data_IF_197420038565
#
_entry.id   IF_197420038565
#
_cell.length_a   1.000
_cell.length_b   1.000
_cell.length_c   1.000
_cell.angle_alpha   90.00
_cell.angle_beta   90.00
_cell.angle_gamma   90.00
#
_symmetry.space_group_name_H-M   'P 1'
#
loop_
_entity.id
_entity.type
_entity.pdbx_description
1 polymer ?
#
# COMPACT_ATOMS: atom_id res chain seq x y z
N UNK A 1 -14.37 9.93 23.42
CA UNK A 1 -13.08 9.17 23.71
C UNK A 1 -12.44 9.23 21.88
N UNK A 2 -11.15 9.44 22.27
CA UNK A 2 -10.51 9.74 20.39
C UNK A 2 -10.05 8.15 20.26
N UNK A 3 -10.37 8.09 18.97
CA UNK A 3 -10.56 6.42 17.85
C UNK A 3 -8.93 6.64 17.05
N UNK A 4 -8.59 7.84 17.06
CA UNK A 4 -7.15 8.20 16.45
C UNK A 4 -6.71 9.57 16.70
N UNK A 5 -5.42 9.58 16.39
CA UNK A 5 -4.97 10.84 16.75
C UNK A 5 -3.47 10.74 15.81
N UNK A 6 -3.27 11.74 15.25
CA UNK A 6 -1.87 12.16 14.10
C UNK A 6 -1.38 13.64 14.65
N UNK A 7 -0.11 13.07 15.11
CA UNK A 7 0.58 14.15 15.38
C UNK A 7 1.46 14.97 14.24
N UNK A 8 1.15 16.39 13.95
CA UNK A 8 1.71 16.83 12.62
C UNK A 8 2.99 18.08 13.62
N UNK A 9 3.97 17.96 12.94
CA UNK A 9 5.04 18.98 13.29
C UNK A 9 4.99 20.23 12.52
N UNK A 10 5.48 21.02 13.35
CA UNK A 10 5.21 22.58 12.77
C UNK A 10 6.94 22.47 11.78
N UNK A 11 6.51 22.25 10.24
CA UNK A 11 7.62 22.75 9.60
C UNK A 11 8.55 23.84 9.77
N UNK A 12 10.02 24.17 9.77
CA UNK A 12 10.84 25.36 10.06
C UNK A 12 10.54 26.58 9.27
N UNK A 13 10.02 26.41 7.99
CA UNK A 13 10.11 26.88 6.69
C UNK A 13 8.93 26.77 5.75
N UNK A 14 7.64 26.47 5.80
CA UNK A 14 6.44 26.86 5.28
C UNK A 14 5.60 27.04 5.57
N UNK A 15 4.23 27.85 5.71
CA UNK A 15 3.13 28.30 6.13
C UNK A 15 2.57 26.92 6.00
N UNK A 16 2.31 26.18 7.15
CA UNK A 16 1.21 24.67 7.53
C UNK A 16 0.06 25.13 7.23
N UNK A 17 -1.04 23.93 7.18
CA UNK A 17 -2.52 24.20 6.92
C UNK A 17 -2.83 24.82 8.66
N UNK A 18 -2.40 24.71 9.87
CA UNK A 18 -2.47 25.02 11.09
C UNK A 18 -2.10 26.54 11.63
N UNK A 19 -1.00 26.98 10.63
CA UNK A 19 -0.09 28.39 11.44
C UNK A 19 -1.49 29.51 11.64
N UNK A 20 -2.63 29.46 10.70
CA UNK A 20 -3.90 30.43 11.31
C UNK A 20 -4.08 29.93 12.66
N UNK A 21 -3.96 29.14 13.08
CA UNK A 21 -4.62 29.07 14.48
C UNK A 21 -3.68 28.61 15.75
N UNK A 22 -2.64 29.19 15.90
CA UNK A 22 -1.38 29.61 16.87
C UNK A 22 -0.29 30.62 16.24
N UNK A 23 -0.38 31.40 17.02
CA UNK A 23 1.13 32.24 17.40
C UNK A 23 2.42 31.55 17.57
N UNK A 24 3.60 32.32 17.24
CA UNK A 24 5.02 32.02 16.98
C UNK A 24 5.36 30.91 17.84
N UNK A 25 4.46 30.29 18.84
CA UNK A 25 4.88 29.67 19.60
C UNK A 25 4.59 27.97 19.78
N UNK A 26 3.90 27.57 18.47
CA UNK A 26 3.31 26.74 18.44
C UNK A 26 4.95 25.45 17.77
N UNK A 27 4.41 24.26 18.11
CA UNK A 27 5.83 23.57 17.69
C UNK A 27 5.16 22.13 16.75
N UNK A 28 3.67 22.26 16.82
CA UNK A 28 3.34 21.11 16.51
C UNK A 28 1.40 21.19 16.54
N UNK A 29 0.69 20.09 15.94
CA UNK A 29 -0.64 19.92 16.15
C UNK A 29 -0.88 18.82 16.24
N UNK A 30 -2.12 18.61 17.44
CA UNK A 30 -2.61 16.87 17.59
C UNK A 30 -3.79 16.85 17.07
N UNK A 31 -4.35 16.20 15.78
CA UNK A 31 -5.56 16.09 15.08
C UNK A 31 -6.01 14.52 16.12
N UNK A 32 -6.95 14.86 16.52
CA UNK A 32 -7.55 13.33 16.80
C UNK A 32 -9.23 13.39 16.51
N UNK A 33 -9.50 12.40 16.03
CA UNK A 33 -10.35 11.74 16.14
C UNK A 33 -11.42 11.23 16.69
N UNK A 34 -12.77 11.19 16.97
CA UNK A 34 -13.75 10.71 17.89
C UNK A 34 -14.99 10.05 17.93
N UNK A 35 -15.36 9.31 18.75
CA UNK A 35 -16.90 8.54 17.93
C UNK A 35 -17.99 9.11 17.41
N UNK A 36 -17.95 10.36 17.65
CA UNK A 36 -19.02 11.13 17.85
C UNK A 36 -18.78 11.82 16.30
N UNK A 37 -17.71 11.46 15.54
CA UNK A 37 -17.56 11.93 14.44
C UNK A 37 -16.73 13.20 14.14
N UNK A 38 -16.32 13.97 15.16
CA UNK A 38 -15.81 15.33 15.77
C UNK A 38 -14.22 14.85 14.82
N UNK A 39 -13.32 15.83 14.22
CA UNK A 39 -12.23 16.13 14.39
C UNK A 39 -11.75 17.26 14.69
N UNK A 40 -10.86 16.65 15.73
CA UNK A 40 -10.50 18.40 16.99
C UNK A 40 -9.11 18.09 16.82
N UNK A 41 -8.06 19.93 16.52
CA UNK A 41 -7.58 19.98 16.58
C UNK A 41 -7.11 20.36 17.39
N UNK A 42 -5.31 20.43 18.03
CA UNK A 42 -4.81 20.79 19.64
C UNK A 42 -3.76 21.47 18.89
N UNK A 43 -3.48 22.58 19.15
CA UNK A 43 -2.20 23.43 19.25
C UNK A 43 -1.07 23.02 20.45
N UNK A 44 0.20 23.19 20.66
CA UNK A 44 0.99 22.37 21.02
C UNK A 44 2.35 23.42 21.20
N UNK A 45 2.99 23.54 22.51
CA UNK A 45 4.02 23.94 22.32
C UNK A 45 5.17 22.82 22.56
N UNK A 46 5.87 23.16 22.48
CA UNK A 46 7.74 22.67 22.81
C UNK A 46 8.14 21.90 24.12
N UNK A 47 6.95 22.28 25.09
CA UNK A 47 6.85 21.64 26.03
C UNK A 47 5.63 20.73 26.19
N UNK A 48 4.83 20.70 25.17
CA UNK A 48 3.73 19.96 24.91
C UNK A 48 2.34 20.37 25.34
N UNK A 49 2.44 22.05 26.15
CA UNK A 49 1.58 22.22 26.68
C UNK A 49 0.41 22.66 25.61
N UNK A 50 -0.71 22.35 25.72
CA UNK A 50 -1.73 22.77 24.87
C UNK A 50 -2.16 24.47 24.85
N UNK A 51 -1.76 25.16 23.97
CA UNK A 51 -2.40 26.24 23.52
C UNK A 51 -3.19 26.52 23.02
N UNK A 52 -4.14 26.21 22.16
CA UNK A 52 -5.59 26.33 21.77
C UNK A 52 -5.85 25.22 21.43
N UNK A 53 -7.81 24.13 21.25
CA UNK A 53 -7.83 23.53 20.72
C UNK A 53 -9.43 23.87 19.82
N UNK A 54 -9.62 23.36 19.15
CA UNK A 54 -10.92 23.70 17.65
C UNK A 54 -11.25 22.41 16.59
N UNK A 55 -12.72 22.32 16.91
CA UNK A 55 -12.93 21.16 15.33
C UNK A 55 -12.79 21.83 14.71
N UNK A 56 -12.16 20.79 13.74
CA UNK A 56 -11.74 20.91 12.37
C UNK A 56 -12.66 20.74 11.59
N UNK A 57 -13.33 19.93 11.77
CA UNK A 57 -14.64 18.96 11.02
C UNK A 57 -15.21 18.14 12.05
N UNK A 58 -16.61 17.40 11.35
CA UNK A 58 -17.77 16.83 12.01
C UNK A 58 -18.39 16.07 10.81
N UNK A 59 -18.61 14.82 11.21
CA UNK A 59 -19.70 13.82 10.21
C UNK A 59 -20.41 13.76 11.18
N UNK A 60 -21.69 14.12 10.75
CA UNK A 60 -22.87 13.69 11.47
C UNK A 60 -23.28 12.67 11.56
N UNK A 61 -23.03 11.11 11.23
CA UNK A 61 -23.34 10.20 11.00
C UNK A 61 -22.48 9.15 11.05
N UNK A 62 -20.93 9.50 11.50
CA UNK A 62 -20.37 8.43 11.27
C UNK A 62 -18.99 8.45 12.65
N UNK A 63 -18.42 7.31 12.78
CA UNK A 63 -17.03 8.06 13.92
C UNK A 63 -16.08 8.23 13.34
N UNK A 64 -14.74 8.78 13.68
CA UNK A 64 -13.84 8.91 12.97
C UNK A 64 -13.16 7.36 12.95
N UNK A 65 -12.76 7.08 11.93
CA UNK A 65 -11.96 6.05 12.01
C UNK A 65 -10.16 5.88 11.75
N UNK A 66 -9.58 6.89 10.84
CA UNK A 66 -8.82 7.53 11.01
C UNK A 66 -7.79 8.73 10.01
N UNK A 67 -7.25 9.21 10.63
CA UNK A 67 -6.46 10.21 10.17
C UNK A 67 -5.18 10.32 9.66
N UNK A 68 -5.13 11.28 8.53
CA UNK A 68 -3.95 10.58 7.36
C UNK A 68 -3.17 12.08 7.21
N UNK A 69 -1.58 12.27 7.44
CA UNK A 69 -1.05 13.48 6.61
C UNK A 69 -1.34 13.07 5.31
N UNK A 70 -1.69 14.19 4.36
CA UNK A 70 -1.55 14.34 2.65
C UNK A 70 -0.76 14.91 2.03
N UNK A 71 -0.11 15.72 2.75
CA UNK A 71 0.59 17.22 2.43
C UNK A 71 0.93 18.05 3.63
N UNK A 72 1.73 18.98 3.95
CA UNK A 72 1.99 19.95 4.11
C UNK A 72 1.09 20.36 4.95
N UNK A 73 0.06 20.55 4.10
CA UNK A 73 -1.03 21.88 3.82
C UNK A 73 -2.20 20.70 3.86
N UNK A 74 -2.14 19.60 3.36
CA UNK A 74 -3.64 18.68 4.13
C UNK A 74 -4.00 17.56 4.69
N UNK A 75 -4.98 17.17 5.44
CA UNK A 75 -4.88 15.97 6.10
C UNK A 75 -6.11 15.16 5.43
N UNK A 76 -6.16 14.13 5.43
CA UNK A 76 -7.69 13.16 5.05
C UNK A 76 -8.20 12.73 6.91
N UNK A 77 -8.91 12.98 6.48
CA UNK A 77 -10.13 12.16 7.53
C UNK A 77 -10.92 10.85 6.60
N UNK A 78 -11.21 9.99 7.85
CA UNK A 78 -11.52 8.54 7.24
C UNK A 78 -12.87 8.25 8.29
N UNK A 79 -14.16 8.12 7.88
CA UNK A 79 -15.41 8.20 8.49
C UNK A 79 -15.43 6.51 8.86
N UNK A 80 -16.08 6.12 9.70
CA UNK A 80 -16.00 4.38 10.18
C UNK A 80 -17.88 3.57 8.53
N UNK A 81 -18.18 4.50 7.75
CA UNK A 81 -18.59 3.97 7.48
C UNK A 81 -18.16 4.23 5.59
N UNK A 82 -17.06 4.61 5.64
CA UNK A 82 -16.02 4.82 4.07
C UNK A 82 -16.38 5.91 3.87
N UNK A 83 -16.47 6.82 4.67
CA UNK A 83 -16.32 8.54 3.76
C UNK A 83 -15.10 8.79 3.93
N UNK A 84 -14.47 9.36 2.47
CA UNK A 84 -13.39 10.06 3.05
C UNK A 84 -13.07 11.85 2.81
N UNK A 85 -13.17 12.64 3.57
CA UNK A 85 -12.91 13.58 3.11
C UNK A 85 -11.47 14.32 3.43
N UNK A 86 -10.86 15.20 2.28
CA UNK A 86 -9.86 15.44 2.67
C UNK A 86 -9.53 16.85 2.34
N UNK A 87 -9.19 17.61 3.79
CA UNK A 87 -9.08 19.18 3.80
C UNK A 87 -7.75 19.46 3.92
N UNK A 88 -7.85 21.00 2.82
CA UNK A 88 -6.50 21.33 2.46
C UNK A 88 -6.96 22.66 3.36
N UNK A 89 -5.22 23.06 3.64
CA UNK A 89 -5.31 24.72 3.60
C UNK A 89 -6.85 25.61 3.89
N UNK A 90 -6.53 26.55 5.12
CA UNK A 90 -8.11 27.19 4.93
C UNK A 90 -8.99 26.76 5.39
N UNK A 91 -9.51 25.09 5.70
CA UNK A 91 -10.29 24.00 5.51
C UNK A 91 -11.45 23.76 4.20
N UNK A 92 -10.16 24.13 3.42
CA UNK A 92 -11.07 23.81 1.83
C UNK A 92 -11.11 22.45 1.51
N UNK A 93 -12.58 21.70 1.44
CA UNK A 93 -12.69 20.71 0.91
C UNK A 93 -12.00 20.41 -0.36
N UNK A 94 -10.92 19.37 -0.33
CA UNK A 94 -10.49 18.83 -1.97
C UNK A 94 -11.02 17.66 -2.34
N UNK A 95 -11.82 17.05 -1.31
CA UNK A 95 -12.15 15.64 -1.59
C UNK A 95 -13.18 15.32 -0.51
N UNK A 96 -14.74 14.84 -1.30
CA UNK A 96 -15.38 14.42 -0.13
C UNK A 96 -15.74 13.33 -1.24
N UNK A 97 -15.39 11.84 -1.00
CA UNK A 97 -16.20 10.71 -1.52
C UNK A 97 -16.31 9.79 -0.55
N UNK A 98 -17.38 8.66 -1.27
CA UNK A 98 -17.51 7.65 -0.77
C UNK A 98 -16.65 6.23 -0.86
N UNK A 99 -15.60 5.23 -0.53
CA UNK A 99 -15.25 4.24 -0.72
C UNK A 99 -15.90 3.45 -0.68
N UNK A 100 -15.16 2.03 -1.44
CA UNK A 100 -15.94 0.84 -0.91
C UNK A 100 -16.05 0.63 0.76
N UNK A 101 -16.67 0.05 0.80
CA UNK A 101 -17.26 -0.12 2.74
C UNK A 101 -16.94 -1.54 2.84
N UNK A 102 -16.80 -2.23 3.82
CA UNK A 102 -15.97 -1.75 4.48
C UNK A 102 -14.77 -1.42 4.16
N UNK A 103 -13.94 -0.42 5.28
CA UNK A 103 -12.42 -0.03 4.88
C UNK A 103 -11.57 -0.20 5.92
N UNK A 104 -11.09 -1.64 5.69
CA UNK A 104 -9.90 -2.42 6.45
C UNK A 104 -9.03 -1.77 6.81
N UNK A 105 -8.32 -1.32 5.88
CA UNK A 105 -7.08 -0.41 5.76
C UNK A 105 -6.85 0.83 4.97
N UNK A 106 -6.20 1.46 5.14
CA UNK A 106 -6.21 2.84 4.35
C UNK A 106 -4.55 3.33 4.56
N UNK A 107 -3.62 4.16 3.58
CA UNK A 107 -2.70 5.11 3.38
C UNK A 107 -2.97 5.42 2.28
N UNK A 108 -2.05 6.62 3.00
CA UNK A 108 -1.79 7.78 1.35
C UNK A 108 -0.49 7.72 0.85
N UNK A 109 0.02 7.27 -0.09
CA UNK A 109 1.42 7.51 -0.83
C UNK A 109 1.62 8.89 -1.98
N UNK A 110 2.43 9.14 -1.20
CA UNK A 110 2.74 10.75 -1.70
C UNK A 110 3.13 10.73 -3.13
N UNK A 111 4.18 10.49 -3.21
CA UNK A 111 4.88 10.06 -4.51
C UNK A 111 3.82 9.43 -5.56
N UNK A 112 2.98 8.72 -5.63
CA UNK A 112 1.89 8.55 -6.32
C UNK A 112 0.71 9.33 -6.72
N UNK A 113 0.55 10.47 -5.29
CA UNK A 113 -0.42 10.99 -4.73
C UNK A 113 -2.02 10.21 -4.84
N UNK A 114 -1.93 8.80 -4.23
CA UNK A 114 -2.87 8.07 -4.53
C UNK A 114 -3.11 7.88 -2.59
N UNK A 115 -4.91 7.67 -2.30
CA UNK A 115 -4.90 6.80 -1.54
C UNK A 115 -5.01 5.13 -1.88
N UNK A 116 -4.42 4.75 -1.51
CA UNK A 116 -4.48 2.81 -1.64
C UNK A 116 -5.37 2.34 -0.32
N UNK A 117 -6.21 1.64 -0.54
CA UNK A 117 -6.96 0.76 0.78
C UNK A 117 -7.45 -0.53 0.48
N UNK A 118 -7.58 -1.12 1.15
CA UNK A 118 -8.22 -2.50 1.40
C UNK A 118 -9.43 -2.44 1.76
N UNK A 119 -10.48 -2.49 0.96
CA UNK A 119 -12.21 -2.99 1.17
C UNK A 119 -12.04 -4.67 0.68
N UNK A 120 -13.02 -5.35 1.76
CA UNK A 120 -13.87 -6.47 1.16
C UNK A 120 -12.68 -7.77 0.58
N UNK A 121 -11.31 -7.44 1.21
CA UNK A 121 -10.03 -8.63 0.70
C UNK A 121 -9.43 -8.41 -0.75
N UNK A 122 -9.60 -6.92 -1.36
CA UNK A 122 -9.00 -6.92 -2.15
C UNK A 122 -8.22 -5.55 -2.28
N UNK A 123 -7.41 -4.76 -2.77
CA UNK A 123 -6.63 -3.83 -2.45
C UNK A 123 -7.57 -2.48 -4.07
N UNK A 124 -7.42 -1.02 -3.59
CA UNK A 124 -7.88 -0.41 -4.44
C UNK A 124 -7.09 1.10 -4.41
N UNK A 125 -6.91 1.40 -5.36
CA UNK A 125 -6.91 2.79 -5.58
C UNK A 125 -7.11 4.14 -5.65
N UNK A 126 -7.05 5.12 -5.13
CA UNK A 126 -7.93 6.31 -5.34
C UNK A 126 -6.86 7.46 -5.72
N UNK A 127 -6.94 8.38 -7.07
CA UNK A 127 -6.18 9.65 -6.69
C UNK A 127 -6.72 10.81 -6.37
N UNK A 128 -6.37 11.36 -5.86
CA UNK A 128 -7.30 12.97 -5.18
C UNK A 128 -7.91 13.63 -6.45
N UNK A 129 -7.55 13.37 -7.54
CA UNK A 129 -8.03 14.15 -8.58
C UNK A 129 -9.34 13.15 -9.48
N UNK A 130 -9.24 11.89 -9.16
CA UNK A 130 -10.37 10.77 -9.93
C UNK A 130 -11.36 10.66 -9.42
N UNK A 131 -12.63 10.60 -10.00
CA UNK A 131 -13.81 10.10 -9.65
C UNK A 131 -14.27 8.64 -9.49
N UNK A 132 -13.20 7.91 -9.52
CA UNK A 132 -13.30 6.59 -9.10
C UNK A 132 -12.17 5.89 -8.51
N UNK A 133 -12.35 4.93 -7.98
CA UNK A 133 -11.20 3.75 -7.58
C UNK A 133 -11.08 2.89 -8.29
N UNK A 134 -9.87 2.22 -8.97
CA UNK A 134 -9.82 1.57 -9.29
C UNK A 134 -9.14 0.39 -8.40
N UNK A 135 -9.06 -1.35 -9.13
CA UNK A 135 -8.55 -2.41 -8.46
C UNK A 135 -7.06 -2.60 -8.77
N UNK A 136 -6.30 -2.91 -7.78
CA UNK A 136 -5.14 -3.24 -8.15
C UNK A 136 -4.60 -4.62 -8.33
N UNK A 137 -5.41 -5.29 -9.82
CA UNK A 137 -5.42 -6.67 -9.97
C UNK A 137 -4.03 -7.23 -9.70
N UNK A 138 -2.96 -6.73 -9.71
CA UNK A 138 -1.70 -7.36 -9.42
C UNK A 138 -1.81 -7.73 -8.04
N UNK A 139 -3.00 -7.64 -7.13
CA UNK A 139 -2.40 -8.00 -5.90
C UNK A 139 -3.23 -9.06 -5.68
N UNK A 140 -3.43 -9.96 -4.85
CA UNK A 140 -4.15 -11.16 -4.34
C UNK A 140 -5.73 -10.84 -3.81
N UNK A 141 -6.47 -11.55 -4.14
CA UNK A 141 -7.67 -11.37 -3.31
C UNK A 141 -7.97 -12.17 -2.06
N UNK A 142 -6.93 -11.90 -1.32
CA UNK A 142 -6.84 -11.85 0.34
C UNK A 142 -6.08 -10.97 1.02
N UNK A 143 -6.08 -10.04 0.29
CA UNK A 143 -5.39 -8.56 0.84
C UNK A 143 -6.03 -8.17 2.73
N UNK A 144 -5.31 -7.80 3.28
CA UNK A 144 -6.09 -7.64 4.93
C UNK A 144 -5.34 -5.98 5.55
N UNK A 145 -4.03 -5.65 4.80
CA UNK A 145 -3.77 -4.33 5.26
C UNK A 145 -2.42 -4.10 4.58
N UNK A 146 -3.08 -2.28 3.93
CA UNK A 146 -1.92 -1.59 3.50
C UNK A 146 -0.79 -1.00 4.30
N UNK A 147 0.42 -0.60 4.10
CA UNK A 147 1.57 -0.22 5.14
C UNK A 147 2.36 0.39 4.06
N UNK A 148 2.61 1.51 4.70
CA UNK A 148 4.08 2.19 3.94
C UNK A 148 5.05 1.20 3.94
N UNK A 149 5.96 1.41 2.92
CA UNK A 149 7.53 0.64 3.32
C UNK A 149 8.36 2.02 3.66
N UNK A 150 9.88 1.37 3.71
CA UNK A 150 10.82 2.12 3.98
C UNK A 150 11.00 2.78 2.85
N UNK A 151 10.99 2.55 1.31
CA UNK A 151 11.26 2.69 -0.17
C UNK A 151 10.08 3.87 -0.35
N UNK A 152 9.69 4.74 -0.26
CA UNK A 152 8.82 5.78 -0.54
C UNK A 152 8.33 5.14 -1.88
N UNK A 153 8.64 4.93 -2.75
CA UNK A 153 8.10 4.43 -3.72
C UNK A 153 7.14 3.07 -4.04
N UNK A 154 7.29 1.97 -2.72
CA UNK A 154 6.57 1.15 -2.64
C UNK A 154 5.30 1.39 -1.67
N UNK A 155 3.94 0.24 -1.65
CA UNK A 155 3.49 -0.28 -0.46
C UNK A 155 3.63 -1.62 -0.75
N UNK A 156 3.51 -2.13 0.82
CA UNK A 156 3.48 -3.43 1.56
C UNK A 156 1.77 -3.75 1.76
N UNK A 157 1.40 -4.90 1.03
CA UNK A 157 0.01 -5.50 1.24
C UNK A 157 0.16 -6.18 2.44
N UNK A 158 -0.35 -6.60 3.14
CA UNK A 158 -0.01 -8.07 4.20
C UNK A 158 -1.94 -8.83 3.92
N UNK A 159 -1.67 -9.76 3.54
CA UNK A 159 -2.55 -10.98 3.50
C UNK A 159 -3.15 -11.70 5.04
N UNK A 160 -4.20 -11.97 4.16
CA UNK A 160 -5.10 -12.78 5.57
C UNK A 160 -4.09 -14.32 6.10
N UNK A 161 -3.48 -14.94 4.94
CA UNK A 161 -2.37 -15.65 5.25
C UNK A 161 -1.12 -15.23 6.02
N UNK A 162 -1.16 -14.27 6.32
CA UNK A 162 0.31 -13.28 6.68
C UNK A 162 1.82 -13.29 5.50
N UNK A 163 0.95 -13.19 4.45
CA UNK A 163 1.87 -13.12 3.04
C UNK A 163 2.61 -11.30 3.18
N UNK A 164 3.54 -11.13 3.03
CA UNK A 164 3.96 -9.46 2.65
C UNK A 164 4.01 -9.25 1.28
N UNK A 165 3.04 -8.86 0.19
CA UNK A 165 3.50 -8.45 -0.79
C UNK A 165 3.93 -6.92 -1.06
N UNK A 166 4.88 -6.67 -2.21
CA UNK A 166 5.49 -5.34 -2.33
C UNK A 166 5.09 -4.89 -3.65
N UNK A 167 4.42 -4.16 -3.58
CA UNK A 167 4.13 -3.13 -5.43
C UNK A 167 4.91 -1.55 -5.67
N UNK A 168 5.16 -1.58 -7.00
CA UNK A 168 5.22 -0.11 -6.96
C UNK A 168 4.26 0.51 -7.63
N UNK A 169 3.80 1.81 -6.83
CA UNK A 169 2.47 2.26 -7.88
C UNK A 169 2.96 3.40 -8.56
N UNK A 170 2.81 3.45 -9.71
CA UNK A 170 2.83 4.34 -11.16
C UNK A 170 1.79 6.13 -10.48
N UNK A 171 2.53 6.91 -10.48
CA UNK A 171 1.90 8.43 -10.24
C UNK A 171 0.76 8.57 -10.87
N UNK A 172 0.14 9.50 -10.08
CA UNK A 172 -1.19 10.21 -11.17
C UNK A 172 -0.60 10.62 -12.62
N UNK A 173 -1.16 10.86 -13.58
CA UNK A 173 -0.62 11.07 -14.87
C UNK A 173 0.33 10.66 -15.55
N UNK A 174 0.90 9.58 -15.10
CA UNK A 174 1.58 8.40 -15.70
C UNK A 174 0.55 7.74 -16.77
N UNK A 175 0.05 8.29 -17.92
CA UNK A 175 -1.01 7.61 -19.15
C UNK A 175 -2.05 7.14 -18.46
N UNK A 176 -2.95 7.95 -18.17
CA UNK A 176 -4.66 7.51 -18.66
C UNK A 176 -4.37 6.78 -20.07
N UNK A 177 -4.54 5.70 -20.59
CA UNK A 177 -4.20 5.32 -21.79
C UNK A 177 -2.70 5.14 -22.49
N UNK A 178 -1.80 4.54 -21.65
CA UNK A 178 -1.27 3.59 -22.20
C UNK A 178 -1.73 2.49 -22.29
N UNK A 179 -2.96 2.04 -23.18
CA UNK A 179 -3.44 0.79 -23.34
C UNK A 179 -1.82 0.46 -23.55
N UNK A 180 -1.72 -0.55 -22.76
CA UNK A 180 -0.49 -1.68 -23.03
C UNK A 180 -0.48 -1.81 -24.72
N UNK A 181 0.46 -1.29 -25.59
CA UNK A 181 0.13 -1.75 -26.49
C UNK A 181 0.00 -3.52 -26.79
N UNK A 182 -1.23 -3.49 -27.41
CA UNK A 182 -1.72 -4.88 -27.44
C UNK A 182 -0.28 -5.26 -28.55
N UNK A 183 0.02 -6.05 -27.85
CA UNK A 183 1.34 -6.71 -28.05
C UNK A 183 0.54 -7.40 -29.57
N UNK A 184 0.63 -7.26 -30.66
CA UNK A 184 0.05 -7.89 -32.02
C UNK A 184 0.26 -9.36 -31.70
N UNK A 185 -0.25 -10.16 -31.75
CA UNK A 185 -0.49 -11.17 -31.60
C UNK A 185 0.59 -11.83 -31.58
N UNK A 186 1.69 -11.93 -32.32
CA UNK A 186 2.66 -12.00 -32.86
C UNK A 186 3.53 -12.30 -31.51
N UNK A 187 3.57 -10.80 -30.75
CA UNK A 187 4.74 -10.67 -29.63
C UNK A 187 4.28 -11.91 -28.65
N UNK A 188 2.89 -11.95 -28.40
CA UNK A 188 2.57 -12.79 -27.18
C UNK A 188 2.78 -14.18 -27.52
N UNK A 189 2.62 -14.88 -29.09
CA UNK A 189 2.83 -15.84 -29.23
C UNK A 189 4.39 -16.30 -29.36
N UNK A 190 5.15 -15.22 -29.65
CA UNK A 190 6.45 -15.14 -29.60
C UNK A 190 7.22 -15.40 -28.16
N UNK A 191 6.84 -14.43 -27.21
CA UNK A 191 6.71 -15.11 -25.55
C UNK A 191 6.51 -16.50 -24.95
N UNK A 192 5.19 -16.81 -25.58
CA UNK A 192 4.92 -18.16 -25.39
C UNK A 192 5.45 -19.08 -26.09
N UNK A 193 6.35 -18.94 -27.03
CA UNK A 193 7.40 -20.04 -27.58
C UNK A 193 8.76 -19.69 -27.06
N UNK A 194 8.90 -18.76 -26.42
CA UNK A 194 10.18 -18.44 -25.58
C UNK A 194 9.87 -19.68 -24.44
N UNK A 195 8.78 -19.06 -24.03
CA UNK A 195 8.78 -20.05 -22.38
C UNK A 195 8.26 -21.38 -23.06
N UNK A 196 7.76 -22.25 -23.43
CA UNK A 196 7.36 -22.87 -24.49
C UNK A 196 8.90 -24.06 -24.88
N UNK A 197 9.44 -22.76 -25.17
CA UNK A 197 10.79 -23.61 -25.67
C UNK A 197 11.94 -23.74 -24.35
N UNK A 198 11.78 -22.57 -23.25
CA UNK A 198 12.73 -22.77 -21.85
C UNK A 198 12.28 -24.22 -21.18
N UNK A 199 10.33 -24.24 -21.23
CA UNK A 199 9.99 -25.34 -20.01
C UNK A 199 10.59 -26.47 -21.21
N UNK A 200 10.53 -26.58 -22.43
CA UNK A 200 11.42 -27.99 -22.87
C UNK A 200 12.54 -28.16 -22.92
N UNK A 201 13.29 -26.98 -22.83
CA UNK A 201 15.20 -27.12 -22.40
C UNK A 201 14.98 -27.76 -20.89
N UNK A 202 14.24 -27.23 -20.15
CA UNK A 202 14.91 -27.55 -18.68
C UNK A 202 13.61 -29.05 -18.47
N UNK A 203 12.63 -29.57 -18.85
CA UNK A 203 12.36 -31.00 -19.05
C UNK A 203 13.36 -32.06 -19.98
N UNK A 204 14.00 -31.59 -20.52
CA UNK A 204 15.05 -32.27 -21.36
C UNK A 204 16.60 -31.98 -20.20
N UNK A 205 16.63 -31.48 -19.45
CA UNK A 205 17.79 -30.61 -18.44
C UNK A 205 17.31 -32.15 -17.48
N UNK A 206 16.26 -31.99 -16.82
CA UNK A 206 15.74 -32.45 -15.96
C UNK A 206 15.86 -34.58 -16.04
N UNK A 207 15.33 -34.80 -17.59
CA UNK A 207 15.61 -35.69 -18.12
C UNK A 207 17.40 -36.69 -18.22
N UNK A 208 17.81 -35.54 -18.66
CA UNK A 208 19.51 -36.02 -18.11
C UNK A 208 20.20 -35.97 -17.01
N UNK A 209 19.64 -34.97 -15.97
CA UNK A 209 20.11 -35.35 -15.04
C UNK A 209 18.97 -36.34 -14.00
N UNK A 210 18.50 -37.14 -14.50
CA UNK A 210 17.86 -38.23 -13.97
C UNK A 210 18.59 -39.57 -14.51
N UNK A 211 18.72 -39.37 -15.67
CA UNK A 211 19.72 -40.30 -16.40
C UNK A 211 21.10 -40.70 -16.00
N UNK A 212 21.89 -39.34 -15.68
CA UNK A 212 22.85 -39.23 -14.66
C UNK A 212 23.05 -39.89 -13.39
N UNK A 213 21.77 -39.71 -12.40
CA UNK A 213 21.58 -40.55 -11.48
C UNK A 213 21.28 -41.67 -11.32
N UNK A 214 20.55 -42.07 -11.85
CA UNK A 214 20.36 -43.72 -12.62
C UNK A 214 21.75 -44.42 -12.75
N UNK A 215 23.03 -44.07 -13.56
CA UNK A 215 23.98 -44.51 -13.56
C UNK A 215 25.02 -43.87 -12.86
N UNK A 216 24.94 -43.31 -11.84
CA UNK A 216 25.68 -42.85 -10.42
C UNK A 216 25.02 -44.12 -9.66
N UNK A 217 23.78 -44.59 -9.62
CA UNK A 217 23.24 -45.43 -8.78
C UNK A 217 23.52 -46.62 -9.32
N UNK A 218 23.99 -46.97 -10.27
CA UNK A 218 24.32 -48.13 -10.73
C UNK A 218 25.65 -48.75 -10.86
N UNK A 219 26.46 -47.53 -10.77
CA UNK A 219 27.85 -47.07 -10.69
C UNK A 219 28.18 -47.77 -8.99
N UNK A 220 27.44 -47.18 -8.07
CA UNK A 220 27.52 -46.92 -6.77
C UNK A 220 27.56 -48.67 -5.90
N UNK A 221 26.23 -49.68 -7.08
CA UNK A 221 26.01 -50.78 -6.76
C UNK A 221 26.63 -51.17 -7.73
N UNK A 222 27.44 -51.46 -8.61
CA UNK A 222 28.50 -51.98 -9.01
C UNK A 222 29.58 -52.27 -8.28
N UNK A 223 29.91 -51.00 -7.25
CA UNK A 223 31.00 -51.30 -6.61
C UNK A 223 30.99 -51.99 -5.18
N UNK A 224 29.46 -51.86 -4.90
CA UNK A 224 29.59 -52.73 -3.30
C UNK A 224 29.51 -54.23 -3.97
N UNK A 225 28.55 -54.44 -4.88
CA UNK A 225 29.14 -56.12 -5.51
C UNK A 225 30.56 -56.56 -5.45
N UNK A 226 31.65 -55.37 -6.33
CA UNK A 226 32.82 -55.96 -6.11
C UNK A 226 33.31 -55.58 -5.01
N UNK A 227 33.46 -54.83 -4.34
CA UNK A 227 33.86 -54.69 -2.64
C UNK A 227 33.24 -56.23 -2.17
N UNK A 228 32.16 -56.91 -2.32
CA UNK A 228 31.18 -58.05 -1.53
C UNK A 228 32.59 -59.16 -2.40
N UNK A 229 32.78 -59.41 -3.50
CA UNK A 229 33.69 -60.53 -4.38
C UNK A 229 35.26 -60.36 -3.53
N UNK A 230 35.28 -59.23 -3.12
CA UNK A 230 37.06 -58.86 -2.49
C UNK A 230 37.15 -59.42 -0.98
N UNK A 231 35.90 -60.00 -0.76
CA UNK A 231 35.99 -60.70 1.10
C UNK A 231 35.55 -61.87 0.81
N UNK A 232 36.61 -62.72 0.33
CA UNK A 232 37.25 -63.95 0.61
C UNK A 232 38.66 -63.89 0.74
#
# INVERSE_FOLDING_TARGET
>A
MPTCMLYVAKATASQSFFDNACDSKCDGWLVQGDMDGHVRVVAMDVHKAVLSAFTLWSFNDQAIQQVLAVSSDAIAVLGSLGRLVVLGALERVLMDIQLHFPVDSIVYHSIAKKFVYVARGQCYGHALRSSSSAALHHIPRDAKRVVACADPSRIGVLSKLGRLFTTVLEPEGSNDRASVPQGSDKALQMQVAKITRASADMTAAASTALSLSASIHKMNSTRRFLQFCQVQ
#
